data_IF_562054613319
#
_entry.id   IF_562054613319
#
_cell.length_a   1.000
_cell.length_b   1.000
_cell.length_c   1.000
_cell.angle_alpha   90.00
_cell.angle_beta   90.00
_cell.angle_gamma   90.00
#
_symmetry.space_group_name_H-M   'P 1'
#
loop_
_entity.id
_entity.type
_entity.pdbx_description
1 polymer ?
#
# COMPACT_ATOMS: atom_id res chain seq x y z
N UNK A 1 42.06 3.27 -1.42
CA UNK A 1 40.80 2.51 -1.35
C UNK A 1 39.58 3.33 -0.65
N UNK A 2 39.08 4.49 -1.51
CA UNK A 2 38.13 5.27 -0.80
C UNK A 2 37.14 4.45 0.06
N UNK A 3 36.42 4.90 1.25
CA UNK A 3 35.50 3.67 1.61
C UNK A 3 34.41 4.43 1.19
N UNK A 4 33.07 4.11 0.11
CA UNK A 4 31.95 3.75 -0.42
C UNK A 4 31.61 4.65 1.02
N UNK A 5 31.06 6.24 0.84
CA UNK A 5 29.94 6.65 1.74
C UNK A 5 29.21 5.83 1.69
N UNK A 6 27.79 5.45 2.35
CA UNK A 6 26.31 4.88 2.61
C UNK A 6 26.29 5.36 2.60
N UNK A 7 24.40 5.99 1.66
CA UNK A 7 23.62 6.68 1.47
C UNK A 7 22.96 6.80 2.80
N UNK A 8 23.06 7.93 3.82
CA UNK A 8 22.95 8.05 5.42
C UNK A 8 21.59 8.45 4.78
N UNK A 9 21.00 9.32 4.14
CA UNK A 9 19.48 9.78 3.73
C UNK A 9 18.83 8.90 3.80
N UNK A 10 18.64 7.47 2.94
CA UNK A 10 17.89 7.02 2.52
C UNK A 10 17.14 6.14 3.74
N UNK A 11 18.13 5.67 4.75
CA UNK A 11 17.69 4.67 5.86
C UNK A 11 17.17 5.62 6.77
N UNK A 12 17.12 6.86 7.31
CA UNK A 12 16.53 7.51 8.28
C UNK A 12 14.72 7.97 8.01
N UNK A 13 15.07 8.04 5.96
CA UNK A 13 13.57 8.26 5.94
C UNK A 13 12.16 7.73 6.45
N UNK A 14 12.57 6.23 6.49
CA UNK A 14 11.40 5.09 6.72
C UNK A 14 11.15 4.97 7.83
N UNK A 15 11.99 5.46 8.96
CA UNK A 15 11.56 5.39 10.27
C UNK A 15 9.95 6.22 10.73
N UNK A 16 10.37 7.72 9.84
CA UNK A 16 9.25 8.53 10.15
C UNK A 16 7.72 8.32 9.70
N UNK A 17 7.28 6.91 9.03
CA UNK A 17 6.16 7.14 8.89
C UNK A 17 5.02 6.28 9.74
N UNK A 18 5.90 5.35 11.04
CA UNK A 18 5.07 4.42 11.92
C UNK A 18 5.24 5.05 13.16
N UNK A 19 6.01 6.30 13.70
CA UNK A 19 6.07 6.42 15.09
C UNK A 19 5.38 7.91 15.36
N UNK A 20 4.67 8.51 16.44
CA UNK A 20 3.72 9.43 16.89
C UNK A 20 4.22 10.50 16.63
N UNK A 21 5.29 11.09 16.29
CA UNK A 21 5.97 12.21 15.72
C UNK A 21 5.98 12.50 14.34
N UNK A 22 4.49 12.08 14.07
CA UNK A 22 4.34 12.16 12.37
C UNK A 22 4.96 13.38 11.64
N UNK A 23 5.26 14.08 11.16
CA UNK A 23 5.79 15.22 10.42
C UNK A 23 4.69 15.53 9.64
N UNK A 24 4.91 16.73 8.81
CA UNK A 24 3.72 17.25 8.08
C UNK A 24 3.55 16.76 6.60
N UNK A 25 4.44 15.52 6.17
CA UNK A 25 4.31 14.56 5.24
C UNK A 25 3.07 13.98 5.35
N UNK A 26 3.08 13.42 6.60
CA UNK A 26 2.15 11.94 6.74
C UNK A 26 1.03 12.83 7.08
N UNK A 27 0.74 14.24 7.98
CA UNK A 27 -0.69 14.92 7.68
C UNK A 27 -0.92 15.15 6.63
N UNK A 28 -0.57 15.68 5.69
CA UNK A 28 -0.66 15.86 4.27
C UNK A 28 -1.33 14.67 3.41
N UNK A 29 -0.36 13.43 3.45
CA UNK A 29 -1.13 12.12 2.86
C UNK A 29 -2.33 11.71 3.42
N UNK A 30 -2.24 11.97 5.03
CA UNK A 30 -3.64 11.36 5.59
C UNK A 30 -4.89 12.99 5.42
N UNK A 31 -4.82 13.73 5.44
CA UNK A 31 -5.69 14.97 3.85
C UNK A 31 -6.30 14.34 3.08
N UNK A 32 -5.53 14.02 2.20
CA UNK A 32 -5.95 14.01 1.04
C UNK A 32 -6.32 12.26 0.48
N UNK A 33 -6.20 11.19 1.64
CA UNK A 33 -6.73 10.07 1.93
C UNK A 33 -8.44 10.17 2.59
N UNK A 34 -8.77 11.26 3.30
CA UNK A 34 -9.54 11.44 3.98
C UNK A 34 -10.51 12.17 2.92
N UNK A 35 -10.01 13.14 2.39
CA UNK A 35 -10.90 13.84 1.02
C UNK A 35 -11.03 13.24 -0.12
N UNK A 36 -10.40 12.30 -0.48
CA UNK A 36 -10.27 11.65 -2.14
C UNK A 36 -11.08 9.85 -1.31
N UNK A 37 -10.83 9.70 -0.47
CA UNK A 37 -11.10 8.04 -0.06
C UNK A 37 -12.92 8.14 1.18
N UNK A 38 -12.54 8.41 2.00
CA UNK A 38 -13.06 8.72 3.06
C UNK A 38 -14.27 9.42 3.12
N UNK A 39 -14.25 10.26 2.42
CA UNK A 39 -15.40 11.73 2.31
C UNK A 39 -16.74 10.64 2.18
N UNK A 40 -17.67 11.16 2.37
CA UNK A 40 -19.66 10.49 1.85
C UNK A 40 -19.75 10.26 0.90
N UNK A 41 -19.25 11.40 0.14
CA UNK A 41 -19.63 11.43 -1.50
C UNK A 41 -18.31 10.57 -2.29
N UNK A 42 -17.22 10.03 -1.48
CA UNK A 42 -16.67 9.31 -2.76
C UNK A 42 -16.95 7.69 -1.98
N UNK A 43 -16.42 7.58 -0.49
CA UNK A 43 -17.63 6.26 -0.43
C UNK A 43 -18.39 5.59 -1.16
N UNK A 44 -19.38 6.68 -1.62
CA UNK A 44 -20.82 6.83 -2.72
C UNK A 44 -20.07 6.42 -3.71
N UNK A 45 -18.93 6.87 -4.53
CA UNK A 45 -18.78 7.00 -5.78
C UNK A 45 -18.16 5.53 -6.00
N UNK A 46 -17.38 4.95 -4.64
CA UNK A 46 -17.48 3.80 -4.83
C UNK A 46 -17.96 2.12 -4.48
N UNK A 47 -19.45 2.58 -5.01
CA UNK A 47 -20.74 1.93 -4.64
C UNK A 47 -20.50 0.64 -5.94
N UNK A 48 -20.21 0.84 -6.81
CA UNK A 48 -19.77 -0.20 -7.93
C UNK A 48 -18.42 -1.15 -7.52
N UNK A 49 -17.89 -0.70 -7.38
CA UNK A 49 -16.31 -0.99 -6.45
C UNK A 49 -16.68 -2.29 -5.51
N UNK A 50 -17.48 -1.86 -4.55
CA UNK A 50 -17.89 -2.44 -3.47
C UNK A 50 -18.58 -3.50 -3.55
N UNK A 51 -19.82 -3.54 -4.89
CA UNK A 51 -20.77 -4.39 -5.49
C UNK A 51 -20.17 -5.61 -5.91
N UNK A 52 -19.26 -4.84 -7.24
CA UNK A 52 -18.56 -6.42 -7.38
C UNK A 52 -17.89 -6.68 -6.21
N UNK A 53 -17.14 -6.41 -5.23
CA UNK A 53 -16.22 -6.85 -4.56
C UNK A 53 -17.16 -8.14 -3.62
N UNK A 54 -18.05 -7.77 -3.23
CA UNK A 54 -19.09 -8.24 -2.83
C UNK A 54 -19.76 -9.35 -3.11
N UNK A 55 -19.93 -9.54 -4.53
CA UNK A 55 -20.49 -10.63 -5.74
C UNK A 55 -19.59 -11.48 -5.69
N UNK A 56 -18.03 -11.04 -6.09
CA UNK A 56 -16.47 -11.72 -6.27
C UNK A 56 -16.60 -12.67 -5.30
N UNK A 57 -16.75 -12.40 -3.58
CA UNK A 57 -17.02 -12.98 -2.41
C UNK A 57 -18.23 -14.15 -2.09
N UNK A 58 -19.53 -13.53 -2.67
CA UNK A 58 -20.39 -14.64 -2.04
C UNK A 58 -20.37 -15.38 -3.53
N UNK A 59 -19.79 -15.38 -4.97
CA UNK A 59 -19.57 -15.88 -5.40
C UNK A 59 -18.26 -16.95 -5.41
N UNK A 60 -17.65 -16.66 -4.88
CA UNK A 60 -16.34 -17.98 -3.97
C UNK A 60 -16.61 -18.91 -2.88
N UNK A 61 -18.19 -18.39 -2.07
CA UNK A 61 -17.81 -19.03 -0.85
C UNK A 61 -19.63 -19.84 -1.22
N UNK A 62 -20.30 -19.16 -2.85
CA UNK A 62 -21.31 -20.37 -2.67
C UNK A 62 -20.31 -21.85 -3.79
N UNK A 63 -19.24 -21.13 -4.60
CA UNK A 63 -18.63 -22.72 -4.92
C UNK A 63 -17.66 -23.16 -4.07
N UNK A 64 -17.78 -23.16 -2.76
CA UNK A 64 -16.79 -24.01 -1.73
C UNK A 64 -17.92 -24.57 -1.18
N UNK A 65 -19.19 -24.29 -1.21
CA UNK A 65 -20.89 -24.69 -0.13
C UNK A 65 -21.03 -25.98 -1.71
N UNK A 66 -20.85 -25.67 -2.68
CA UNK A 66 -21.07 -26.98 -3.62
C UNK A 66 -19.99 -28.01 -3.73
N UNK A 67 -18.49 -27.52 -3.55
CA UNK A 67 -17.41 -29.04 -3.69
C UNK A 67 -17.75 -29.97 -2.29
N UNK A 68 -17.54 -30.59 -2.70
CA UNK A 68 -17.35 -31.96 -1.65
C UNK A 68 -16.12 -32.02 -0.97
N UNK A 69 -14.72 -31.60 -1.83
CA UNK A 69 -14.03 -31.30 -1.46
C UNK A 69 -14.02 -30.50 -0.04
N UNK A 70 -13.42 -31.28 0.99
CA UNK A 70 -13.37 -30.26 2.49
C UNK A 70 -11.95 -29.52 2.41
N UNK A 71 -11.80 -28.46 1.84
CA UNK A 71 -10.96 -27.37 1.99
C UNK A 71 -10.89 -27.02 3.27
N UNK A 72 -10.29 -27.02 4.03
CA UNK A 72 -9.64 -25.94 5.41
C UNK A 72 -9.41 -24.88 4.87
N UNK A 73 -9.99 -23.87 4.31
CA UNK A 73 -9.82 -22.44 3.69
C UNK A 73 -10.59 -22.11 4.76
N UNK A 74 -10.34 -21.33 5.60
CA UNK A 74 -10.78 -20.17 6.65
C UNK A 74 -11.48 -19.38 6.06
N UNK A 75 -13.07 -18.96 6.24
CA UNK A 75 -13.76 -17.98 5.71
C UNK A 75 -12.87 -16.39 5.82
N UNK A 76 -11.93 -16.21 6.77
CA UNK A 76 -11.08 -15.12 7.05
C UNK A 76 -10.61 -14.95 5.76
N UNK A 77 -9.87 -15.90 5.02
CA UNK A 77 -9.04 -15.88 4.14
C UNK A 77 -9.92 -15.38 3.12
N UNK A 78 -10.77 -16.07 2.07
CA UNK A 78 -11.69 -15.21 1.31
C UNK A 78 -12.19 -13.93 1.30
N UNK A 79 -12.81 -13.55 2.88
CA UNK A 79 -13.13 -12.07 3.34
C UNK A 79 -12.20 -10.97 2.93
N UNK A 80 -10.97 -11.42 3.73
CA UNK A 80 -9.51 -10.56 3.20
C UNK A 80 -9.13 -10.38 1.93
N UNK A 81 -9.32 -11.56 1.74
CA UNK A 81 -8.94 -11.77 -0.37
C UNK A 81 -10.14 -10.38 -1.37
N UNK A 82 -11.50 -10.62 -1.07
CA UNK A 82 -12.23 -10.03 -1.74
C UNK A 82 -11.98 -8.42 -0.79
N UNK A 83 -11.74 -8.13 0.46
CA UNK A 83 -11.13 -6.47 1.06
C UNK A 83 -9.77 -5.96 0.40
N UNK A 84 -8.85 -7.03 -0.10
CA UNK A 84 -7.78 -6.46 -0.69
C UNK A 84 -7.58 -6.21 -2.26
N UNK A 85 -9.35 -7.17 -2.82
CA UNK A 85 -9.86 -6.87 -4.05
C UNK A 85 -10.28 -5.48 -4.23
N UNK A 86 -10.90 -5.53 -3.21
CA UNK A 86 -11.79 -3.53 -3.43
C UNK A 86 -10.71 -2.95 -3.48
N UNK A 87 -10.27 -2.90 -2.21
CA UNK A 87 -8.85 -1.66 -1.59
C UNK A 87 -8.04 -0.93 -3.01
N UNK A 88 -7.40 -2.68 -3.72
CA UNK A 88 -6.06 -2.45 -5.04
C UNK A 88 -6.76 -1.68 -6.00
N UNK A 89 -8.41 -2.24 -6.68
CA UNK A 89 -9.13 -1.43 -7.50
C UNK A 89 -9.46 -0.26 -6.94
N UNK A 90 -9.43 0.24 -5.72
CA UNK A 90 -10.05 1.96 -5.53
C UNK A 90 -8.76 2.47 -5.65
N UNK A 91 -7.55 2.22 -5.13
CA UNK A 91 -6.05 2.07 -5.11
C UNK A 91 -5.91 2.79 -6.65
N UNK A 92 -5.97 2.15 -7.47
CA UNK A 92 -5.46 1.74 -8.94
C UNK A 92 -6.16 2.03 -9.95
N UNK A 93 -7.53 1.68 -9.67
CA UNK A 93 -8.62 1.49 -10.38
C UNK A 93 -8.44 0.66 -11.67
N UNK A 94 -7.85 -0.46 -11.14
CA UNK A 94 -7.62 -1.45 -12.37
C UNK A 94 -7.98 -2.92 -11.89
N UNK A 95 -8.86 -3.91 -11.99
CA UNK A 95 -8.98 -5.49 -11.39
C UNK A 95 -7.50 -6.25 -11.67
N UNK A 96 -6.87 -6.24 -10.38
CA UNK A 96 -5.82 -7.27 -10.43
C UNK A 96 -6.25 -8.84 -10.46
N UNK A 97 -5.33 -9.16 -10.52
CA UNK A 97 -4.98 -10.55 -11.24
C UNK A 97 -4.85 -11.50 -9.80
N UNK A 98 -5.46 -12.70 -9.01
CA UNK A 98 -5.52 -13.02 -8.34
C UNK A 98 -4.25 -13.51 -7.39
N UNK A 99 -3.35 -13.97 -8.50
CA UNK A 99 -1.76 -13.81 -7.29
C UNK A 99 -1.41 -12.56 -7.05
N UNK A 100 -1.64 -11.66 -8.13
CA UNK A 100 -1.15 -9.98 -7.48
C UNK A 100 -1.50 -9.55 -5.83
N UNK A 101 -2.80 -10.14 -6.03
CA UNK A 101 -3.62 -9.82 -4.22
C UNK A 101 -3.30 -10.32 -3.44
N UNK A 102 -2.91 -11.64 -3.75
CA UNK A 102 -2.58 -12.84 -2.76
C UNK A 102 -0.98 -12.13 -2.05
N UNK A 103 0.16 -11.85 -3.36
CA UNK A 103 1.58 -11.25 -2.77
C UNK A 103 0.95 -9.79 -2.15
N UNK A 104 0.15 -8.98 -2.24
CA UNK A 104 0.17 -8.00 -1.56
C UNK A 104 -0.58 -8.73 -0.35
N UNK A 105 -1.47 -9.11 -0.22
CA UNK A 105 -1.66 -9.81 0.80
C UNK A 105 -1.32 -10.13 1.69
N UNK A 106 -0.17 -11.09 1.16
CA UNK A 106 1.46 -11.91 2.14
C UNK A 106 2.10 -10.39 2.63
N UNK A 107 2.63 -9.63 2.00
CA UNK A 107 3.43 -9.02 1.88
C UNK A 107 2.88 -7.75 3.04
N UNK A 108 1.77 -7.65 3.19
CA UNK A 108 1.05 -7.06 3.80
C UNK A 108 1.02 -7.33 5.84
N UNK A 109 0.39 -8.70 5.44
CA UNK A 109 1.07 -9.28 6.44
C UNK A 109 2.00 -9.38 7.44
N UNK A 110 2.60 -9.62 6.42
CA UNK A 110 4.77 -9.61 7.24
C UNK A 110 5.06 -8.07 7.88
N UNK A 111 4.42 -7.24 7.51
CA UNK A 111 4.52 -5.58 7.41
C UNK A 111 3.70 -5.74 8.85
N UNK A 112 2.90 -6.15 8.63
CA UNK A 112 1.87 -6.07 10.16
C UNK A 112 2.83 -6.80 11.19
N UNK A 113 3.09 -8.26 10.92
CA UNK A 113 3.95 -8.92 12.16
C UNK A 113 4.97 -8.29 12.26
N UNK A 114 6.07 -7.54 11.48
CA UNK A 114 6.87 -6.97 12.01
C UNK A 114 6.69 -5.66 12.68
N UNK A 115 5.92 -5.47 13.15
CA UNK A 115 5.57 -4.30 13.32
C UNK A 115 6.10 -3.33 14.81
N UNK A 116 6.18 -4.51 15.59
CA UNK A 116 6.50 -4.51 17.06
C UNK A 116 8.00 -4.34 16.86
N UNK A 117 8.25 -5.72 16.14
CA UNK A 117 9.84 -5.69 16.22
C UNK A 117 10.72 -4.71 15.41
N UNK A 118 9.83 -3.67 14.35
CA UNK A 118 10.90 -2.34 14.33
C UNK A 118 10.31 -1.40 15.46
N UNK A 119 8.94 -1.10 16.05
CA UNK A 119 8.91 0.24 17.27
C UNK A 119 10.72 0.40 17.95
N UNK A 120 11.47 -1.19 18.09
CA UNK A 120 12.35 -0.27 18.98
C UNK A 120 13.58 -0.21 18.24
N UNK A 121 13.45 0.46 16.89
CA UNK A 121 14.16 1.27 15.91
C UNK A 121 14.03 2.07 16.48
N UNK A 122 13.18 2.57 16.83
CA UNK A 122 12.79 4.31 16.83
C UNK A 122 13.24 5.10 18.19
N UNK A 123 13.94 3.88 19.57
CA UNK A 123 14.21 3.72 20.70
C UNK A 123 15.63 4.42 21.36
N UNK A 124 16.63 4.13 20.35
CA UNK A 124 18.27 4.16 19.98
C UNK A 124 18.62 4.81 18.64
N UNK A 125 18.28 5.94 18.46
CA UNK A 125 18.52 6.17 17.12
C UNK A 125 20.40 6.37 16.59
N UNK A 126 21.43 6.15 17.72
CA UNK A 126 22.43 6.43 17.45
C UNK A 126 23.09 4.87 17.47
N UNK A 127 22.29 4.15 18.56
CA UNK A 127 23.44 2.37 18.82
C UNK A 127 22.36 1.66 18.47
N UNK A 128 21.17 2.19 18.15
CA UNK A 128 20.33 1.26 17.47
C UNK A 128 21.01 0.53 15.95
N UNK A 129 21.56 1.32 15.42
CA UNK A 129 22.29 0.70 13.97
C UNK A 129 23.12 -0.63 14.08
N UNK A 130 23.97 -0.35 15.24
CA UNK A 130 25.13 -1.54 15.18
C UNK A 130 23.86 -2.59 16.07
N UNK A 131 23.47 -2.04 17.43
CA UNK A 131 22.86 -3.50 17.98
C UNK A 131 21.27 -3.76 17.41
N UNK A 132 20.72 -3.58 16.39
CA UNK A 132 19.61 -4.16 15.92
C UNK A 132 19.96 -4.03 14.38
N UNK A 133 20.97 -4.59 13.60
CA UNK A 133 21.58 -5.19 12.41
C UNK A 133 20.72 -5.67 11.69
N UNK A 134 20.40 -6.92 12.36
CA UNK A 134 19.52 -8.24 11.97
C UNK A 134 17.94 -7.32 11.72
N UNK A 135 17.55 -6.54 12.00
CA UNK A 135 15.98 -6.42 11.96
C UNK A 135 16.12 -4.75 11.37
N UNK A 136 17.53 -3.85 11.37
CA UNK A 136 17.49 -3.02 10.03
C UNK A 136 17.53 -3.56 8.72
N UNK A 137 18.33 -4.80 8.27
CA UNK A 137 18.03 -5.73 7.23
C UNK A 137 17.05 -5.90 6.60
N UNK A 138 16.36 -6.63 7.83
CA UNK A 138 15.18 -7.74 7.55
C UNK A 138 13.60 -6.05 7.29
N UNK A 139 14.01 -4.72 7.51
CA UNK A 139 13.28 -3.84 7.49
C UNK A 139 13.70 -3.08 6.02
N UNK A 140 14.80 -3.31 5.62
CA UNK A 140 15.50 -3.12 4.62
C UNK A 140 14.84 -4.17 3.31
N UNK A 141 15.16 -5.18 3.28
CA UNK A 141 14.38 -6.51 2.55
C UNK A 141 12.80 -6.62 2.41
N UNK A 142 12.52 -5.78 3.85
CA UNK A 142 10.61 -5.69 3.45
C UNK A 142 10.56 -4.62 2.47
N UNK A 143 10.82 -3.31 2.16
CA UNK A 143 10.75 -2.35 1.52
C UNK A 143 11.23 -2.53 0.41
N UNK A 144 11.89 -3.35 0.00
CA UNK A 144 12.53 -3.75 -1.34
C UNK A 144 11.52 -4.44 -1.92
N UNK A 145 10.74 -5.43 -1.06
CA UNK A 145 9.68 -6.35 -1.36
C UNK A 145 8.37 -5.64 -2.10
N UNK A 146 8.13 -4.55 -0.97
CA UNK A 146 7.21 -3.62 -1.17
C UNK A 146 7.22 -2.46 -2.52
N UNK A 147 8.91 -2.19 -2.34
CA UNK A 147 8.52 -1.42 -3.80
C UNK A 147 8.74 -2.26 -5.21
N UNK A 148 9.56 -3.61 -4.86
CA UNK A 148 8.82 -3.99 -6.07
C UNK A 148 7.78 -5.08 -6.76
N UNK A 149 7.01 -5.06 -5.62
CA UNK A 149 5.26 -4.96 -5.96
C UNK A 149 4.42 -3.63 -6.45
N UNK A 150 4.99 -2.87 -5.80
CA UNK A 150 4.03 -1.69 -5.31
C UNK A 150 4.66 -1.01 -6.77
N UNK A 151 5.44 -0.03 -6.98
CA UNK A 151 6.08 1.01 -8.07
C UNK A 151 5.66 0.22 -9.62
N UNK A 152 5.75 -1.09 -9.83
CA UNK A 152 5.07 -1.18 -11.09
C UNK A 152 3.86 -0.94 -11.55
N UNK A 153 2.94 -1.28 -10.33
CA UNK A 153 1.09 -0.83 -10.16
C UNK A 153 1.50 0.67 -10.57
N UNK A 154 2.00 1.16 -9.66
CA UNK A 154 2.27 3.23 -9.64
C UNK A 154 2.44 3.88 -11.15
N UNK A 155 3.65 2.59 -11.99
CA UNK A 155 4.09 3.44 -12.97
C UNK A 155 3.14 3.10 -13.74
N UNK A 156 2.35 1.82 -14.16
CA UNK A 156 1.16 1.31 -15.09
C UNK A 156 0.60 2.30 -14.93
N UNK A 157 -0.23 2.54 -13.92
CA UNK A 157 -0.88 3.87 -13.44
C UNK A 157 -1.03 4.91 -14.13
N UNK A 158 0.18 5.51 -13.54
CA UNK A 158 1.05 6.76 -14.25
C UNK A 158 1.05 6.79 -16.10
N UNK A 159 1.50 5.95 -16.14
CA UNK A 159 1.18 6.00 -17.72
C UNK A 159 -0.28 5.47 -18.93
N UNK A 160 -1.08 5.10 -17.94
CA UNK A 160 -2.23 5.01 -18.46
C UNK A 160 -3.30 6.41 -18.42
N UNK A 161 -2.79 6.92 -17.12
CA UNK A 161 -3.52 8.58 -17.04
C UNK A 161 -2.81 9.51 -17.78
N UNK A 162 -1.65 9.38 -17.94
CA UNK A 162 -0.88 10.43 -19.18
C UNK A 162 -1.76 10.02 -20.84
N UNK A 163 -2.34 9.07 -21.05
CA UNK A 163 -2.57 8.39 -22.57
C UNK A 163 -4.38 8.29 -22.13
N UNK A 164 -4.75 8.76 -21.66
CA UNK A 164 -6.25 9.08 -21.59
C UNK A 164 -6.71 10.32 -21.09
N UNK A 165 -8.44 11.09 -21.98
CA UNK A 165 -9.30 11.83 -21.06
C UNK A 165 -9.67 11.95 -20.14
N UNK A 166 -9.85 12.52 -18.94
CA UNK A 166 -10.20 12.19 -17.74
C UNK A 166 -11.58 12.12 -17.28
N UNK A 167 -12.32 11.62 -18.70
CA UNK A 167 -13.61 11.24 -18.46
C UNK A 167 -14.51 9.90 -18.92
N UNK A 168 -13.37 8.81 -19.14
CA UNK A 168 -13.77 7.32 -19.27
C UNK A 168 -14.02 6.23 -17.94
N UNK A 169 -13.57 6.97 -16.78
CA UNK A 169 -13.45 6.19 -15.49
C UNK A 169 -14.86 6.40 -14.29
N UNK A 170 -14.90 5.53 -13.83
CA UNK A 170 -16.40 5.42 -13.17
C UNK A 170 -16.30 6.23 -11.80
N UNK A 171 -14.62 6.13 -11.27
CA UNK A 171 -14.47 6.53 -9.80
C UNK A 171 -12.97 7.55 -10.28
N UNK A 172 -12.35 8.06 -9.59
CA UNK A 172 -11.13 9.03 -9.52
C UNK A 172 -10.42 8.00 -8.50
N UNK A 173 -8.98 7.12 -9.35
CA UNK A 173 -8.37 6.18 -7.82
C UNK A 173 -7.50 6.83 -7.68
N UNK A 174 -6.87 6.84 -6.40
CA UNK A 174 -6.50 7.63 -5.20
C UNK A 174 -5.28 7.63 -5.54
N UNK A 175 -4.07 6.63 -6.15
CA UNK A 175 -2.98 6.96 -6.79
C UNK A 175 -2.87 8.26 -7.68
N UNK A 176 -3.74 8.29 -8.07
CA UNK A 176 -3.82 9.25 -9.40
C UNK A 176 -4.04 11.04 -8.20
N UNK A 177 -4.41 10.94 -7.43
CA UNK A 177 -4.81 12.16 -6.32
C UNK A 177 -3.50 11.97 -5.54
N UNK A 178 -2.21 11.33 -5.68
CA UNK A 178 -0.96 11.63 -5.14
C UNK A 178 -0.03 12.28 -6.34
N UNK A 179 -0.29 11.79 -6.80
CA UNK A 179 0.69 12.11 -8.91
C UNK A 179 0.89 14.02 -8.62
N UNK A 180 -0.10 14.33 -8.34
CA UNK A 180 -0.42 16.08 -8.00
C UNK A 180 -0.22 16.36 -6.50
N UNK A 181 0.26 15.42 -5.65
CA UNK A 181 0.18 16.27 -4.33
C UNK A 181 1.31 16.92 -4.42
N UNK A 182 1.23 18.22 -4.51
CA UNK A 182 2.65 19.05 -3.82
C UNK A 182 3.12 18.98 -1.84
N UNK A 183 4.06 18.58 -2.00
CA UNK A 183 4.74 19.32 -0.18
C UNK A 183 5.55 20.43 -0.62
N UNK A 184 4.07 20.74 0.04
CA UNK A 184 5.23 22.73 -0.02
C UNK A 184 6.32 22.76 0.85
N UNK A 185 6.82 22.02 1.58
CA UNK A 185 7.95 21.81 2.28
C UNK A 185 9.27 21.80 1.51
N UNK A 186 8.99 20.90 0.41
CA UNK A 186 10.03 20.63 -0.64
C UNK A 186 9.62 20.93 -2.00
N UNK A 187 8.72 22.15 -1.78
CA UNK A 187 8.44 22.72 -2.83
C UNK A 187 8.94 21.74 -4.78
N UNK A 188 8.22 20.66 -4.01
CA UNK A 188 8.08 19.36 -5.01
C UNK A 188 6.77 18.46 -4.94
N UNK A 189 6.62 17.43 -5.98
CA UNK A 189 5.73 16.02 -5.62
C UNK A 189 6.60 14.62 -5.17
N UNK A 190 5.37 13.90 -4.92
CA UNK A 190 5.74 12.51 -4.41
C UNK A 190 6.48 11.92 -5.90
N UNK A 191 7.35 11.08 -5.69
CA UNK A 191 8.21 10.24 -6.25
C UNK A 191 7.77 8.80 -6.29
N UNK A 192 7.86 8.09 -7.68
CA UNK A 192 7.18 7.02 -7.50
C UNK A 192 6.99 5.62 -5.99
N UNK A 193 8.34 5.89 -5.32
CA UNK A 193 8.90 5.11 -4.23
C UNK A 193 8.38 5.31 -3.21
N UNK A 194 7.87 6.90 -2.93
CA UNK A 194 7.39 7.35 -1.85
C UNK A 194 5.35 7.69 -1.52
N UNK A 195 5.18 7.32 -3.20
CA UNK A 195 4.04 6.69 -2.96
C UNK A 195 3.34 5.35 -2.53
#
# INVERSE_FOLDING_TARGET
>A
TVPKQLPQKSSLAVINTTSPWHGPKWLRLLRNLTYNILHTSRIASFAGARKWALDALLNRLKSLSSSDEYHHTEIRDHIQHAIFSLFTFICFGEKLEDMKIQDIKKLQRRLQSSFDEFKVLNLFPCLGKFVFLKRWEKLRQLRQDQEKLMVPLIKARKAMREGKNENDEPFLPYVDTLFDLQLKEENRKFEENEI
#
